data_IF_167712139143
#
_entry.id   IF_167712139143
#
_cell.length_a   1.000
_cell.length_b   1.000
_cell.length_c   1.000
_cell.angle_alpha   90.00
_cell.angle_beta   90.00
_cell.angle_gamma   90.00
#
_symmetry.space_group_name_H-M   'P 1'
#
loop_
_entity.id
_entity.type
_entity.pdbx_description
1 polymer ?
#
# COMPACT_ATOMS: atom_id res chain seq x y z
N UNK A 1 -4.34 0.11 -16.17
CA UNK A 1 -3.32 -0.20 -14.48
C UNK A 1 -1.76 0.30 -14.96
N UNK A 2 -0.69 0.41 -15.59
CA UNK A 2 0.18 1.12 -15.95
C UNK A 2 0.24 2.44 -15.10
N UNK A 3 -0.59 3.64 -15.71
CA UNK A 3 -0.53 5.18 -15.61
C UNK A 3 -0.52 5.35 -14.08
N UNK A 4 -1.80 4.26 -13.65
CA UNK A 4 -1.72 4.20 -11.82
C UNK A 4 -0.63 4.26 -11.26
N UNK A 5 0.14 3.18 -11.46
CA UNK A 5 1.17 2.59 -10.81
C UNK A 5 2.39 4.00 -11.23
N UNK A 6 2.74 4.50 -11.93
CA UNK A 6 3.69 5.62 -11.94
C UNK A 6 3.14 7.32 -11.44
N UNK A 7 1.66 7.40 -11.43
CA UNK A 7 0.82 8.38 -10.41
C UNK A 7 0.97 7.96 -8.80
N UNK A 8 0.85 6.74 -8.47
CA UNK A 8 1.30 6.26 -7.34
C UNK A 8 3.19 6.44 -6.67
N UNK A 9 3.33 6.02 -7.83
CA UNK A 9 5.23 6.33 -7.58
C UNK A 9 5.63 7.20 -7.42
N UNK A 10 5.21 8.73 -8.55
CA UNK A 10 5.38 10.51 -8.29
C UNK A 10 4.79 10.47 -6.87
N UNK A 11 3.63 10.00 -6.41
CA UNK A 11 3.22 10.44 -5.24
C UNK A 11 3.50 10.01 -3.76
N UNK A 12 4.35 9.06 -3.92
CA UNK A 12 5.38 8.22 -2.97
C UNK A 12 6.46 8.50 -3.17
N UNK A 13 7.05 9.13 -4.02
CA UNK A 13 8.70 9.99 -4.21
C UNK A 13 8.12 11.40 -3.93
N UNK A 14 7.31 11.98 -3.38
CA UNK A 14 7.22 13.12 -2.91
C UNK A 14 6.59 12.89 -1.78
N UNK A 15 6.10 11.95 -0.84
CA UNK A 15 5.93 11.46 0.15
C UNK A 15 7.44 11.35 1.35
N UNK A 16 7.98 10.58 0.63
CA UNK A 16 9.24 10.50 1.45
C UNK A 16 10.20 11.63 1.23
N UNK A 17 10.29 12.23 0.04
CA UNK A 17 10.88 13.50 0.56
C UNK A 17 10.18 14.64 1.04
N UNK A 18 9.27 15.00 1.35
CA UNK A 18 8.64 16.56 1.87
C UNK A 18 7.88 15.60 3.31
N UNK A 19 7.52 14.26 3.74
CA UNK A 19 6.82 13.99 4.79
C UNK A 19 7.44 12.57 5.41
N UNK A 20 8.74 12.97 5.51
CA UNK A 20 9.62 12.00 5.82
C UNK A 20 9.92 11.57 7.65
N UNK A 21 9.57 11.04 8.22
CA UNK A 21 9.31 10.21 9.54
C UNK A 21 7.89 10.48 9.99
N UNK A 22 6.58 11.34 8.96
CA UNK A 22 5.03 11.71 9.36
C UNK A 22 4.68 10.63 9.40
N UNK A 23 3.30 10.15 10.45
CA UNK A 23 1.70 9.88 9.79
C UNK A 23 1.28 10.18 8.78
N UNK A 24 0.87 8.87 7.86
CA UNK A 24 -0.18 9.67 6.61
C UNK A 24 -1.22 9.01 6.38
N UNK A 25 -1.90 9.49 6.23
CA UNK A 25 -3.32 8.75 5.73
C UNK A 25 -4.05 9.26 4.70
N UNK A 26 -3.90 8.00 3.82
CA UNK A 26 -4.56 7.96 2.47
C UNK A 26 -5.92 7.52 1.94
N UNK A 27 -6.88 8.16 2.00
CA UNK A 27 -8.60 8.24 1.36
C UNK A 27 -8.51 7.84 -0.13
N UNK A 28 -8.58 6.66 -1.10
CA UNK A 28 -8.52 6.40 -2.04
C UNK A 28 -9.73 5.11 -2.52
N UNK A 29 -9.55 4.49 -3.70
CA UNK A 29 -10.57 3.69 -4.21
C UNK A 29 -9.76 2.42 -4.02
N UNK A 30 -10.47 1.94 -3.92
CA UNK A 30 -9.84 -0.17 -3.76
C UNK A 30 -9.05 -0.28 -5.32
N UNK A 31 -8.75 -0.08 -5.85
CA UNK A 31 -8.04 -0.04 -6.95
C UNK A 31 -6.68 0.84 -7.17
N UNK A 32 -6.83 2.28 -6.88
CA UNK A 32 -5.51 2.73 -6.45
C UNK A 32 -4.81 2.18 -4.98
N UNK A 33 -5.63 1.38 -3.87
CA UNK A 33 -5.17 1.01 -2.53
C UNK A 33 -4.69 -0.38 -3.08
N UNK A 34 -4.81 -1.30 -3.77
CA UNK A 34 -3.82 -2.12 -4.55
C UNK A 34 -2.74 -2.03 -5.12
N UNK A 35 -2.40 -1.09 -5.85
CA UNK A 35 -1.75 -0.55 -6.44
C UNK A 35 -0.91 0.31 -5.68
N UNK A 36 -0.78 0.81 -4.49
CA UNK A 36 0.08 0.76 -3.44
C UNK A 36 0.67 -0.54 -2.76
N UNK A 37 -0.74 -1.58 -2.54
CA UNK A 37 0.19 -2.84 -2.00
C UNK A 37 1.42 -3.23 -3.32
N UNK A 38 0.83 -3.00 -4.46
CA UNK A 38 1.36 -3.75 -5.46
C UNK A 38 3.20 -3.05 -5.12
N UNK A 39 3.13 -1.42 -5.58
CA UNK A 39 4.65 -1.10 -4.99
C UNK A 39 5.37 -1.21 -3.81
N UNK A 40 4.59 -1.07 -2.66
CA UNK A 40 5.18 -1.22 -1.63
C UNK A 40 5.16 -2.72 -1.22
N UNK A 41 4.64 -3.50 -1.46
CA UNK A 41 5.51 -5.18 -1.49
C UNK A 41 5.90 -5.93 -2.85
N UNK A 42 6.75 -5.14 -3.54
CA UNK A 42 6.76 -5.91 -4.86
C UNK A 42 6.19 -6.56 -5.27
N UNK A 43 4.83 -7.00 -5.12
CA UNK A 43 3.73 -7.80 -5.53
C UNK A 43 4.29 -7.47 -7.26
N UNK A 44 4.29 -9.17 -7.92
CA UNK A 44 3.67 -9.08 -9.43
C UNK A 44 2.04 -9.06 -9.58
N UNK A 45 1.66 -8.50 -10.61
CA UNK A 45 0.08 -7.83 -10.94
C UNK A 45 -0.59 -9.31 -10.94
N UNK A 46 -0.27 -10.21 -11.30
CA UNK A 46 -0.81 -11.41 -11.15
C UNK A 46 -0.93 -12.20 -9.86
N UNK A 47 -0.48 -11.70 -9.10
CA UNK A 47 -0.70 -11.98 -7.38
C UNK A 47 -1.27 -11.14 -7.06
N UNK A 48 -1.56 -9.97 -7.43
CA UNK A 48 -2.26 -9.15 -6.66
C UNK A 48 -3.34 -9.34 -6.90
N UNK A 49 -3.65 -9.43 -8.45
CA UNK A 49 -5.15 -9.82 -8.70
C UNK A 49 -5.99 -11.33 -8.56
N UNK A 50 -5.09 -12.36 -7.57
CA UNK A 50 -5.34 -13.39 -7.11
C UNK A 50 -5.44 -13.07 -5.82
N UNK A 51 -4.65 -12.37 -4.89
CA UNK A 51 -5.40 -11.29 -3.69
C UNK A 51 -6.72 -11.36 -3.60
N UNK A 52 -6.64 -10.10 -4.93
CA UNK A 52 -7.55 -9.48 -4.50
C UNK A 52 -8.96 -10.45 -4.93
N UNK A 53 -8.59 -11.21 -5.81
CA UNK A 53 -10.10 -12.17 -6.06
C UNK A 53 -10.46 -13.16 -4.91
N UNK A 54 -9.38 -13.37 -3.95
CA UNK A 54 -9.43 -14.10 -2.78
C UNK A 54 -10.06 -13.27 -1.71
N UNK A 55 -9.47 -12.32 -1.41
CA UNK A 55 -10.11 -11.57 -0.69
C UNK A 55 -10.53 -9.69 -1.07
N UNK A 56 -11.42 -9.76 -1.80
CA UNK A 56 -11.78 -8.49 -1.90
C UNK A 56 -11.97 -7.13 -1.01
N UNK A 57 -11.10 -5.98 -0.91
CA UNK A 57 -11.42 -5.20 -0.96
C UNK A 57 -12.70 -4.58 -0.15
N UNK A 58 -13.34 -4.64 1.23
CA UNK A 58 -14.15 -4.41 1.84
C UNK A 58 -14.34 -2.47 1.40
N UNK A 59 -16.07 -2.09 1.44
CA UNK A 59 -15.70 -0.53 1.89
C UNK A 59 -15.28 0.07 3.19
N UNK A 60 -14.15 0.97 3.24
CA UNK A 60 -14.42 1.88 4.23
C UNK A 60 -12.79 0.64 5.23
N UNK A 61 -12.20 -0.17 4.22
CA UNK A 61 -11.17 -1.34 4.84
C UNK A 61 -9.92 -0.32 4.99
N UNK A 62 -8.93 -0.45 6.09
CA UNK A 62 -7.83 0.20 6.19
C UNK A 62 -6.91 -1.08 5.83
N UNK A 63 -5.51 -0.13 5.22
CA UNK A 63 -4.23 -0.98 5.15
C UNK A 63 -3.30 -0.42 5.95
N UNK A 64 -2.82 -1.07 6.94
CA UNK A 64 -1.79 -0.24 7.84
C UNK A 64 -0.18 -0.74 7.24
N UNK A 65 0.73 -0.12 6.98
CA UNK A 65 1.94 0.32 6.74
C UNK A 65 2.69 0.78 7.72
N UNK A 66 3.84 -0.67 8.47
CA UNK A 66 5.03 0.61 9.69
C UNK A 66 5.75 0.40 9.05
N UNK A 67 6.80 1.91 8.78
CA UNK A 67 8.38 1.82 8.89
C UNK A 67 8.67 0.72 9.98
N UNK A 68 9.64 -0.40 9.31
CA UNK A 68 10.43 -1.69 10.00
C UNK A 68 11.86 -1.25 9.73
N UNK A 69 12.82 -0.40 10.41
CA UNK A 69 14.03 -0.80 10.26
C UNK A 69 15.35 -1.86 10.03
N UNK A 70 14.50 -2.63 10.47
CA UNK A 70 15.46 -4.27 11.30
C UNK A 70 15.24 -4.97 9.54
N UNK A 71 13.95 -4.93 8.69
CA UNK A 71 14.01 -5.42 7.47
C UNK A 71 15.46 -5.24 6.45
N UNK A 72 15.43 -6.61 5.99
CA UNK A 72 16.88 -6.73 5.24
C UNK A 72 16.26 -6.98 4.00
N UNK A 73 16.66 -6.44 2.70
CA UNK A 73 18.20 -6.14 2.68
C UNK A 73 18.42 -4.26 3.07
N UNK A 74 17.27 -3.48 2.99
CA UNK A 74 16.86 -2.53 3.23
C UNK A 74 15.80 -2.15 4.19
N UNK A 75 15.61 -1.19 5.09
CA UNK A 75 14.58 -0.87 5.75
C UNK A 75 13.57 -0.36 5.05
N UNK A 76 12.29 -0.84 5.06
CA UNK A 76 10.82 -0.85 4.10
C UNK A 76 9.56 -0.64 5.41
N UNK A 77 8.83 -0.51 4.66
CA UNK A 77 7.63 -0.57 4.93
C UNK A 77 6.62 -1.80 5.33
N UNK A 78 6.62 -2.38 6.46
CA UNK A 78 5.98 -3.41 6.38
C UNK A 78 4.43 -4.08 6.53
N UNK A 79 3.57 -4.49 6.04
CA UNK A 79 2.60 -4.56 5.94
C UNK A 79 2.22 -5.02 7.71
N UNK A 80 1.24 -4.00 8.49
CA UNK A 80 0.76 -4.46 9.34
C UNK A 80 -0.32 -5.14 9.63
N UNK A 81 -1.11 -4.61 8.92
CA UNK A 81 -2.69 -5.09 8.56
C UNK A 81 -3.37 -4.86 7.12
N UNK A 82 -4.31 -5.97 6.47
CA UNK A 82 -4.95 -5.87 5.31
C UNK A 82 -6.64 -6.03 5.48
N UNK A 83 -7.09 -4.93 4.91
CA UNK A 83 -8.62 -5.67 4.74
C UNK A 83 -9.08 -4.90 6.13
N UNK A 84 -8.83 -4.32 7.33
CA UNK A 84 -9.26 -4.41 8.24
C UNK A 84 -10.53 -3.09 8.32
N UNK A 85 -11.56 -3.56 8.89
CA UNK A 85 -12.39 -2.38 9.32
C UNK A 85 -12.63 -2.13 10.69
N UNK A 86 -12.62 -0.66 10.76
CA UNK A 86 -11.96 -0.32 12.05
C UNK A 86 -13.14 -0.61 13.47
N UNK A 87 -14.49 -0.54 12.64
CA UNK A 87 -16.23 -0.59 13.71
C UNK A 87 -16.57 -2.32 14.11
N UNK A 88 -15.04 -3.03 14.26
CA UNK A 88 -15.66 -4.74 14.53
C UNK A 88 -15.04 -5.45 15.79
#
# INVERSE_FOLDING_TARGET
MLDVNLRIWSFLTTLVREHSGQNILVVSHSAVMLSFRKMLEKIHEKALLKINREDEMKNCAIISYIFDSELKPKPKLRLEFYNKIAWK
#
